data_IF_738219829180
#
_entry.id   IF_738219829180
#
_cell.length_a   1.000
_cell.length_b   1.000
_cell.length_c   1.000
_cell.angle_alpha   90.00
_cell.angle_beta   90.00
_cell.angle_gamma   90.00
#
_symmetry.space_group_name_H-M   'P 1'
#
loop_
_entity.id
_entity.type
_entity.pdbx_description
1 polymer ?
#
# COMPACT_ATOMS: atom_id res chain seq x y z
N UNK A 1 -13.89 -35.23 -31.03
CA UNK A 1 -14.41 -34.67 -30.67
C UNK A 1 -13.41 -33.24 -30.14
N UNK A 2 -13.35 -31.85 -31.08
CA UNK A 2 -12.50 -31.14 -30.54
C UNK A 2 -13.29 -30.56 -29.54
N UNK A 3 -12.19 -30.37 -28.92
CA UNK A 3 -12.67 -29.57 -27.60
C UNK A 3 -12.09 -27.59 -27.98
N UNK A 4 -13.35 -26.92 -27.74
CA UNK A 4 -13.73 -25.51 -28.73
C UNK A 4 -12.58 -24.74 -26.90
N UNK A 5 -11.08 -24.47 -27.13
CA UNK A 5 -10.56 -23.56 -26.10
C UNK A 5 -11.02 -21.99 -26.12
N UNK A 6 -11.91 -22.02 -25.68
CA UNK A 6 -12.68 -20.33 -25.26
C UNK A 6 -11.87 -20.05 -24.55
N UNK A 7 -10.96 -19.03 -25.41
CA UNK A 7 -9.50 -17.95 -25.13
C UNK A 7 -10.39 -16.75 -24.83
N UNK A 8 -11.05 -16.56 -23.45
CA UNK A 8 -11.63 -15.24 -22.60
C UNK A 8 -10.18 -13.98 -23.30
N UNK A 9 -10.30 -13.75 -24.31
CA UNK A 9 -9.67 -12.31 -24.78
C UNK A 9 -9.91 -11.27 -24.28
N UNK A 10 -10.25 -10.96 -22.71
CA UNK A 10 -10.42 -9.42 -21.84
C UNK A 10 -9.41 -8.83 -23.06
N UNK A 11 -10.19 -7.90 -23.99
CA UNK A 11 -10.15 -6.77 -25.02
C UNK A 11 -8.69 -5.67 -24.15
N UNK A 12 -7.56 -5.84 -24.41
CA UNK A 12 -6.91 -4.72 -23.52
C UNK A 12 -6.88 -3.53 -24.50
N UNK A 13 -7.08 -2.27 -23.07
CA UNK A 13 -7.09 -1.46 -23.58
C UNK A 13 -6.06 -0.35 -24.12
N UNK A 14 -5.87 0.07 -25.21
CA UNK A 14 -5.15 0.87 -25.62
C UNK A 14 -4.75 1.59 -25.00
N UNK A 15 -3.54 2.30 -24.96
CA UNK A 15 -2.46 3.56 -24.17
C UNK A 15 -3.41 4.83 -24.66
N UNK A 16 -3.28 5.15 -25.37
CA UNK A 16 -4.18 6.21 -25.57
C UNK A 16 -5.32 6.53 -24.88
N UNK A 17 -6.03 5.16 -25.31
CA UNK A 17 -7.66 5.42 -25.02
C UNK A 17 -7.58 5.75 -22.80
N UNK A 18 -6.38 4.45 -22.87
CA UNK A 18 -6.93 4.74 -21.00
C UNK A 18 -6.15 6.28 -20.59
N UNK A 19 -5.28 6.77 -20.80
CA UNK A 19 -4.77 8.05 -21.00
C UNK A 19 -5.80 9.31 -20.71
N UNK A 20 -5.83 9.03 -22.14
CA UNK A 20 -7.55 10.08 -22.56
C UNK A 20 -8.55 9.63 -21.04
N UNK A 21 -8.90 8.42 -20.84
CA UNK A 21 -9.78 8.64 -19.97
C UNK A 21 -9.30 8.78 -18.35
N UNK A 22 -8.08 8.16 -18.38
CA UNK A 22 -7.82 8.68 -16.80
C UNK A 22 -7.52 10.51 -16.53
N UNK A 23 -7.37 11.50 -17.69
CA UNK A 23 -6.97 12.30 -18.06
C UNK A 23 -8.47 12.96 -17.74
N UNK A 24 -9.48 12.75 -18.12
CA UNK A 24 -11.04 13.15 -18.06
C UNK A 24 -11.36 13.05 -16.41
N UNK A 25 -10.97 11.75 -15.80
CA UNK A 25 -11.51 10.92 -14.70
C UNK A 25 -10.43 12.73 -13.98
N UNK A 26 -9.09 12.38 -13.95
CA UNK A 26 -8.27 13.74 -13.25
C UNK A 26 -9.81 15.12 -12.38
N UNK A 27 -9.56 15.41 -14.20
CA UNK A 27 -9.93 16.75 -14.76
C UNK A 27 -11.28 17.01 -13.48
N UNK A 28 -11.97 15.88 -13.25
CA UNK A 28 -13.78 15.45 -13.01
C UNK A 28 -13.43 15.36 -11.29
N UNK A 29 -12.25 14.44 -10.61
CA UNK A 29 -12.14 14.63 -9.48
C UNK A 29 -11.36 16.39 -9.12
N UNK A 30 -10.62 16.84 -9.74
CA UNK A 30 -9.62 18.41 -9.03
C UNK A 30 -10.57 19.46 -9.12
N UNK A 31 -11.51 19.39 -9.48
CA UNK A 31 -12.74 20.22 -9.64
C UNK A 31 -14.01 19.98 -8.49
N UNK A 32 -13.48 18.81 -7.47
CA UNK A 32 -14.30 18.57 -6.56
C UNK A 32 -13.63 19.79 -5.34
N UNK A 33 -14.88 19.86 -4.50
CA UNK A 33 -14.81 20.90 -3.46
C UNK A 33 -14.26 20.63 -2.07
N UNK A 34 -14.40 18.88 -1.93
CA UNK A 34 -14.03 18.12 -0.73
C UNK A 34 -13.75 16.58 -1.80
N UNK A 35 -12.77 15.79 -1.25
CA UNK A 35 -12.53 14.33 -0.91
C UNK A 35 -13.37 13.76 -0.23
N UNK A 36 -13.63 13.90 0.67
CA UNK A 36 -14.59 13.02 1.92
C UNK A 36 -15.39 12.26 1.25
N UNK A 37 -15.54 11.20 1.79
CA UNK A 37 -16.82 9.57 0.99
C UNK A 37 -17.77 10.35 0.60
N UNK A 38 -18.27 10.51 -0.05
CA UNK A 38 -19.41 10.69 -1.15
C UNK A 38 -20.42 9.39 -1.77
N UNK A 39 -21.14 9.85 -2.48
CA UNK A 39 -21.78 8.71 -3.52
C UNK A 39 -20.72 9.68 -5.09
N UNK A 40 -20.48 10.42 -5.08
CA UNK A 40 -19.55 11.12 -6.19
C UNK A 40 -17.99 10.84 -6.23
N UNK A 41 -17.66 11.12 -5.09
CA UNK A 41 -16.69 11.00 -4.59
C UNK A 41 -16.12 9.21 -5.03
N UNK A 42 -16.80 8.90 -4.28
CA UNK A 42 -16.58 7.55 -4.28
C UNK A 42 -16.40 6.76 -5.67
N UNK A 43 -17.69 7.25 -6.59
CA UNK A 43 -17.93 7.28 -7.77
C UNK A 43 -17.06 7.12 -8.85
N UNK A 44 -16.34 8.78 -8.77
CA UNK A 44 -15.41 8.48 -9.87
C UNK A 44 -13.51 7.88 -9.07
N UNK A 45 -13.66 7.57 -8.10
CA UNK A 45 -12.07 7.22 -7.68
C UNK A 45 -12.43 5.34 -7.90
N UNK A 46 -13.79 4.48 -7.76
CA UNK A 46 -13.90 3.84 -7.82
C UNK A 46 -13.70 3.50 -9.63
N UNK A 47 -14.00 4.18 -10.20
CA UNK A 47 -14.14 4.19 -11.58
C UNK A 47 -12.59 4.40 -12.32
N UNK A 48 -11.92 4.95 -11.61
CA UNK A 48 -10.50 5.10 -11.61
C UNK A 48 -9.48 3.81 -11.54
N UNK A 49 -9.84 3.34 -10.47
CA UNK A 49 -9.25 2.18 -9.77
C UNK A 49 -9.55 1.21 -10.59
N UNK A 50 -11.06 1.36 -11.45
CA UNK A 50 -11.76 -0.06 -12.48
C UNK A 50 -10.58 0.18 -13.53
N UNK A 51 -10.17 1.79 -13.87
CA UNK A 51 -9.46 1.92 -15.00
C UNK A 51 -8.30 1.14 -15.20
N UNK A 52 -7.59 1.28 -13.95
CA UNK A 52 -5.76 1.03 -13.82
C UNK A 52 -5.59 0.08 -13.40
N UNK A 53 -6.92 -1.38 -13.13
CA UNK A 53 -6.32 -2.75 -13.20
C UNK A 53 -6.92 -3.57 -14.49
N UNK A 54 -7.59 -2.43 -15.67
CA UNK A 54 -7.41 -3.31 -16.32
C UNK A 54 -6.05 -3.75 -17.32
N UNK A 55 -5.77 -5.03 -17.96
CA UNK A 55 -4.33 -4.96 -18.60
C UNK A 55 -4.49 -3.74 -20.07
N UNK A 56 -3.21 -3.21 -19.63
CA UNK A 56 -3.01 -2.53 -20.83
C UNK A 56 -1.18 -2.60 -21.07
N UNK A 57 -0.36 -2.02 -22.13
CA UNK A 57 0.92 -2.31 -22.73
C UNK A 57 1.28 -0.36 -21.86
N UNK A 58 0.88 0.11 -21.08
CA UNK A 58 1.12 1.31 -21.21
C UNK A 58 3.00 1.33 -19.92
N UNK A 59 3.93 2.13 -21.11
CA UNK A 59 4.92 1.92 -20.56
C UNK A 59 4.79 3.51 -19.72
N UNK A 60 5.13 3.66 -18.49
CA UNK A 60 5.19 5.24 -17.32
C UNK A 60 5.96 5.71 -17.92
N UNK A 61 6.99 5.13 -17.86
CA UNK A 61 8.54 6.15 -18.45
C UNK A 61 8.55 6.73 -19.82
N UNK A 62 7.80 6.51 -20.78
CA UNK A 62 7.52 6.77 -22.14
C UNK A 62 6.18 7.86 -22.07
N UNK A 63 5.90 8.08 -20.74
CA UNK A 63 4.44 9.09 -20.93
C UNK A 63 5.17 10.91 -21.47
N UNK A 64 3.95 11.38 -22.11
CA UNK A 64 4.96 12.79 -22.44
C UNK A 64 4.59 13.49 -20.87
N UNK A 65 5.87 14.77 -21.06
CA UNK A 65 5.79 15.55 -19.32
C UNK A 65 4.38 15.94 -18.93
N UNK A 66 3.65 16.13 -19.79
CA UNK A 66 1.74 16.68 -19.24
C UNK A 66 1.10 15.74 -18.53
N UNK A 67 1.25 14.64 -19.32
CA UNK A 67 1.01 13.46 -18.85
C UNK A 67 1.40 13.19 -17.11
N UNK A 68 2.84 12.85 -17.23
CA UNK A 68 3.58 13.31 -16.30
C UNK A 68 3.47 14.11 -14.87
N UNK A 69 2.91 15.23 -15.18
CA UNK A 69 2.61 16.29 -13.99
C UNK A 69 0.94 15.72 -13.60
N UNK A 70 0.07 15.51 -14.88
CA UNK A 70 -1.22 15.47 -14.43
C UNK A 70 -1.02 14.34 -13.45
N UNK A 71 -0.14 12.45 -13.98
CA UNK A 71 -0.14 11.87 -13.08
C UNK A 71 0.43 12.01 -11.37
N UNK A 72 1.55 12.63 -11.45
CA UNK A 72 1.53 13.42 -10.39
C UNK A 72 1.01 14.21 -9.50
N UNK A 73 -0.12 14.96 -9.93
CA UNK A 73 -1.47 15.53 -8.90
C UNK A 73 -2.30 14.25 -8.92
N UNK A 74 -2.16 13.63 -9.65
CA UNK A 74 -3.47 12.19 -9.00
C UNK A 74 -3.03 11.33 -8.39
N UNK A 75 -1.73 10.64 -7.86
CA UNK A 75 -1.29 10.49 -7.18
C UNK A 75 -1.32 10.86 -6.27
N UNK A 76 -1.31 12.33 -5.54
CA UNK A 76 -2.02 13.23 -4.27
C UNK A 76 -3.06 13.19 -4.14
N UNK A 77 -3.79 13.47 -5.49
CA UNK A 77 -5.36 13.57 -4.60
C UNK A 77 -5.70 11.82 -4.63
N UNK A 78 -5.74 11.01 -5.23
CA UNK A 78 -5.74 9.12 -4.70
C UNK A 78 -5.21 9.30 -2.93
N UNK A 79 -3.86 9.31 -2.67
CA UNK A 79 -3.66 9.53 -1.45
C UNK A 79 -4.64 10.02 -0.22
N UNK A 80 -4.50 11.28 -0.42
CA UNK A 80 -5.51 12.61 0.10
C UNK A 80 -7.19 11.52 0.45
N UNK A 81 -7.64 11.09 -0.88
CA UNK A 81 -8.63 10.32 -0.59
C UNK A 81 -9.04 9.53 0.26
N UNK A 82 -8.11 8.61 0.01
CA UNK A 82 -7.82 7.00 0.36
C UNK A 82 -7.64 7.50 1.90
N UNK A 83 -7.06 8.41 2.57
CA UNK A 83 -6.92 8.74 3.84
C UNK A 83 -8.41 9.50 4.57
N UNK A 84 -8.74 10.31 3.56
CA UNK A 84 -9.44 10.78 4.10
C UNK A 84 -11.00 9.12 4.46
N UNK A 85 -11.08 8.78 3.05
CA UNK A 85 -12.06 7.19 3.31
C UNK A 85 -11.82 6.49 4.70
N UNK A 86 -10.46 6.30 5.00
CA UNK A 86 -9.69 5.24 6.00
C UNK A 86 -10.06 5.68 7.40
N UNK A 87 -9.98 7.38 7.29
CA UNK A 87 -10.44 7.67 8.60
C UNK A 87 -11.57 7.63 8.95
N UNK A 88 -12.59 7.90 8.23
CA UNK A 88 -14.37 7.82 8.10
C UNK A 88 -14.44 6.66 8.78
N UNK A 89 -14.29 5.38 7.88
CA UNK A 89 -14.76 4.58 8.10
C UNK A 89 -13.76 3.30 9.94
N UNK A 90 -12.10 4.04 9.87
CA UNK A 90 -11.96 3.47 11.32
C UNK A 90 -12.78 4.39 12.17
N UNK A 91 -13.24 5.66 12.09
CA UNK A 91 -13.74 6.56 13.26
C UNK A 91 -14.95 5.56 13.31
N UNK A 92 -16.21 5.32 12.43
CA UNK A 92 -17.24 4.67 12.70
C UNK A 92 -16.79 3.37 13.24
N UNK A 93 -15.82 2.31 12.70
CA UNK A 93 -15.20 1.49 13.60
C UNK A 93 -15.38 1.59 15.08
N UNK A 94 -14.38 2.19 15.20
CA UNK A 94 -14.08 2.78 16.69
C UNK A 94 -14.92 2.92 17.76
N UNK A 95 -16.17 3.29 17.34
CA UNK A 95 -17.60 3.33 18.06
C UNK A 95 -19.00 2.31 17.92
N UNK A 96 -18.04 1.19 17.53
CA UNK A 96 -18.98 0.02 17.48
C UNK A 96 -18.76 -1.09 18.37
N UNK A 97 -19.53 -1.95 18.56
CA UNK A 97 -19.11 -3.01 19.02
C UNK A 97 -17.89 -4.04 18.23
N UNK A 98 -16.78 -4.71 18.95
CA UNK A 98 -15.77 -5.60 18.31
C UNK A 98 -15.87 -4.98 16.75
N UNK A 99 -14.96 -3.94 16.94
CA UNK A 99 -14.50 -3.27 15.62
C UNK A 99 -13.91 -4.26 14.88
N UNK A 100 -13.27 -5.37 15.20
CA UNK A 100 -12.08 -5.93 14.32
C UNK A 100 -13.25 -7.09 13.97
N UNK A 101 -14.31 -7.28 13.98
CA UNK A 101 -15.24 -8.55 13.00
C UNK A 101 -15.89 -7.60 12.42
N UNK A 102 -15.96 -6.60 12.14
CA UNK A 102 -16.16 -5.71 11.45
C UNK A 102 -15.57 -4.79 10.12
N UNK A 103 -14.03 -5.54 10.30
CA UNK A 103 -13.53 -5.12 8.98
C UNK A 103 -14.02 -4.98 7.79
N UNK A 104 -14.15 -6.20 7.51
CA UNK A 104 -15.29 -6.64 6.21
C UNK A 104 -16.29 -5.97 5.43
N UNK A 105 -16.74 -4.91 6.10
CA UNK A 105 -17.63 -3.61 5.92
C UNK A 105 -16.88 -2.59 4.83
N UNK A 106 -15.63 -2.59 5.39
CA UNK A 106 -14.25 -1.71 4.54
C UNK A 106 -14.89 -1.87 2.94
N UNK A 107 -14.62 -1.42 1.92
CA UNK A 107 -15.26 -1.24 0.77
C UNK A 107 -13.94 -1.78 0.44
N UNK A 108 -12.44 -1.46 0.05
CA UNK A 108 -11.37 -2.64 -0.29
C UNK A 108 -10.65 -3.15 0.87
N UNK A 109 -11.83 -4.01 1.92
CA UNK A 109 -10.79 -5.32 2.37
C UNK A 109 -10.33 -6.33 1.64
N UNK A 110 -11.16 -6.60 1.12
CA UNK A 110 -11.13 -7.80 0.40
C UNK A 110 -9.66 -7.91 -0.58
N UNK A 111 -9.31 -6.56 -1.06
CA UNK A 111 -8.26 -6.36 -1.75
C UNK A 111 -6.75 -5.82 -0.59
N UNK A 112 -7.08 -6.10 0.55
CA UNK A 112 -6.38 -5.80 1.07
C UNK A 112 -5.88 -7.26 2.21
N UNK A 113 -7.19 -8.18 2.06
CA UNK A 113 -6.62 -9.69 2.29
C UNK A 113 -5.95 -10.22 1.17
N UNK A 114 -6.36 -10.49 -0.25
CA UNK A 114 -5.52 -10.60 -0.94
C UNK A 114 -3.93 -10.03 -1.12
N UNK A 115 -3.73 -8.42 -0.83
CA UNK A 115 -2.34 -8.08 -0.68
C UNK A 115 -1.78 -8.93 0.33
N UNK A 116 -2.41 -8.77 1.40
CA UNK A 116 -1.52 -9.53 2.50
C UNK A 116 -1.18 -10.79 2.18
N UNK A 117 -2.07 -11.53 1.73
CA UNK A 117 -1.63 -12.97 1.94
C UNK A 117 -0.71 -13.01 0.88
N UNK A 118 -0.27 -12.63 -0.50
CA UNK A 118 0.59 -12.24 -1.74
C UNK A 118 1.77 -11.87 -0.52
N UNK A 119 1.62 -10.98 -0.01
CA UNK A 119 3.04 -10.21 0.96
C UNK A 119 3.62 -11.42 1.47
N UNK A 120 2.65 -12.37 2.43
CA UNK A 120 3.00 -13.24 3.41
C UNK A 120 3.56 -14.39 2.67
N UNK A 121 3.25 -14.78 1.44
CA UNK A 121 3.60 -15.87 0.73
C UNK A 121 5.77 -15.08 0.42
N UNK A 122 5.85 -14.24 -0.08
CA UNK A 122 6.59 -13.56 -0.62
C UNK A 122 7.52 -13.23 0.19
N UNK A 123 6.94 -12.98 1.99
CA UNK A 123 8.30 -13.63 2.77
C UNK A 123 8.58 -14.98 2.85
N UNK A 124 7.61 -15.51 3.30
CA UNK A 124 7.99 -17.01 3.54
C UNK A 124 8.76 -17.45 2.60
N UNK A 125 8.76 -17.47 1.43
CA UNK A 125 9.03 -18.39 0.13
C UNK A 125 10.52 -17.39 0.10
N UNK A 126 11.03 -16.57 0.76
CA UNK A 126 12.17 -15.74 1.39
C UNK A 126 12.98 -16.25 2.49
N UNK A 127 12.84 -17.15 3.40
CA UNK A 127 12.97 -17.46 4.66
C UNK A 127 12.05 -16.56 5.53
N UNK A 128 11.04 -15.72 5.59
CA UNK A 128 11.26 -15.10 6.76
C UNK A 128 9.36 -15.41 7.12
N UNK A 129 9.13 -15.98 7.42
CA UNK A 129 7.61 -16.89 7.72
C UNK A 129 7.39 -16.32 8.89
N UNK A 130 8.02 -16.51 9.98
CA UNK A 130 7.73 -16.00 11.74
C UNK A 130 8.58 -14.57 12.07
N UNK A 131 8.37 -13.61 11.76
CA UNK A 131 9.28 -12.49 12.07
C UNK A 131 8.62 -12.47 13.43
N UNK A 132 10.07 -11.77 14.68
CA UNK A 132 9.51 -11.56 15.90
C UNK A 132 8.86 -10.05 16.00
N UNK A 133 9.72 -9.36 15.06
CA UNK A 133 9.35 -7.91 15.31
C UNK A 133 9.11 -7.31 14.23
N UNK A 134 8.10 -6.59 13.64
CA UNK A 134 8.10 -5.81 12.22
C UNK A 134 7.12 -4.95 12.33
N UNK A 135 7.94 -3.72 11.59
CA UNK A 135 7.47 -2.37 11.81
C UNK A 135 6.60 -1.96 10.35
N UNK A 136 5.82 -1.59 10.59
CA UNK A 136 4.78 -1.12 9.17
C UNK A 136 4.85 0.15 9.80
N UNK A 137 5.44 0.75 7.81
CA UNK A 137 5.53 2.29 7.86
C UNK A 137 4.83 3.16 7.28
N UNK A 138 3.44 4.03 7.87
CA UNK A 138 2.61 4.73 6.83
C UNK A 138 1.57 3.94 7.32
N UNK A 139 1.04 3.30 8.46
CA UNK A 139 -0.13 2.22 8.81
C UNK A 139 -1.58 2.82 8.94
N UNK A 140 -1.64 4.49 8.93
CA UNK A 140 -2.56 5.13 8.82
C UNK A 140 -4.10 5.14 9.95
N UNK A 141 -5.01 5.26 9.96
CA UNK A 141 -6.06 5.26 11.03
C UNK A 141 -6.45 3.47 11.02
N UNK A 142 -6.25 2.98 9.36
CA UNK A 142 -7.11 2.22 9.71
C UNK A 142 -6.46 0.95 9.14
N UNK A 143 -5.03 0.12 9.98
CA UNK A 143 -4.16 -0.48 9.40
C UNK A 143 -4.25 -2.10 8.86
N UNK A 144 -5.29 -2.29 8.04
CA UNK A 144 -5.51 -3.36 7.76
C UNK A 144 -4.73 -4.08 7.49
N UNK A 145 -3.91 -4.12 6.80
CA UNK A 145 -2.62 -4.79 6.54
C UNK A 145 -2.14 -5.68 8.12
N UNK A 146 -1.93 -4.52 8.95
CA UNK A 146 -1.09 -5.54 9.93
C UNK A 146 -1.81 -6.16 10.92
N UNK A 147 -3.70 -5.39 10.96
CA UNK A 147 -4.76 -6.47 11.53
C UNK A 147 -4.51 -7.96 10.88
N UNK A 148 -5.02 -7.52 9.64
CA UNK A 148 -4.77 -9.19 8.39
C UNK A 148 -3.34 -9.60 8.69
N UNK A 149 -2.13 -9.80 8.83
CA UNK A 149 -1.29 -10.14 9.61
C UNK A 149 -1.14 -10.66 10.93
N UNK A 150 -1.13 -10.08 11.43
CA UNK A 150 -1.47 -10.68 13.27
C UNK A 150 -2.52 -11.27 13.44
N UNK A 151 -3.56 -11.89 12.89
CA UNK A 151 -4.73 -12.39 13.15
C UNK A 151 -4.41 -13.49 12.19
N UNK A 152 -4.26 -13.61 11.27
CA UNK A 152 -4.25 -14.74 9.88
C UNK A 152 -2.81 -15.51 9.58
N UNK A 153 -2.17 -14.51 9.79
CA UNK A 153 -0.75 -15.12 8.83
C UNK A 153 0.84 -15.10 10.32
N UNK A 154 0.62 -13.93 10.60
CA UNK A 154 2.00 -13.82 11.81
C UNK A 154 1.76 -13.90 13.50
N UNK A 155 0.79 -14.85 14.11
CA UNK A 155 0.05 -14.71 15.26
C UNK A 155 0.92 -14.38 16.31
N UNK A 156 1.93 -14.95 16.41
CA UNK A 156 3.00 -14.37 17.35
C UNK A 156 4.01 -13.33 17.11
N UNK A 157 4.00 -12.35 15.80
CA UNK A 157 4.59 -11.19 15.65
C UNK A 157 4.50 -10.28 16.34
N UNK A 158 5.11 -9.30 17.24
CA UNK A 158 4.73 -8.17 17.52
C UNK A 158 4.97 -7.36 15.76
N UNK A 159 3.92 -6.15 16.57
CA UNK A 159 3.62 -5.04 14.83
C UNK A 159 4.20 -3.55 15.91
N UNK A 160 4.75 -2.81 15.30
CA UNK A 160 4.92 -1.77 15.67
C UNK A 160 4.32 -0.50 14.49
N UNK A 161 3.02 0.19 13.95
CA UNK A 161 2.57 0.57 13.06
C UNK A 161 3.39 2.05 13.29
N UNK A 162 3.87 3.05 12.57
CA UNK A 162 4.30 4.32 12.32
C UNK A 162 3.25 4.92 11.88
N UNK A 163 2.99 5.93 11.95
CA UNK A 163 2.42 6.89 11.18
C UNK A 163 2.24 8.72 11.79
N UNK A 164 2.67 9.67 10.47
CA UNK A 164 2.85 10.64 11.31
C UNK A 164 1.60 11.62 11.60
N UNK A 165 0.59 11.16 12.01
CA UNK A 165 -0.73 11.13 12.24
C UNK A 165 -1.02 10.96 13.12
N UNK A 166 -0.88 11.77 14.43
CA UNK A 166 -1.21 10.98 15.43
C UNK A 166 -2.57 10.68 15.44
N UNK A 167 -3.66 11.55 15.12
CA UNK A 167 -5.21 11.31 14.76
C UNK A 167 -5.74 9.91 14.51
N UNK A 168 -5.18 9.57 13.16
CA UNK A 168 -4.63 7.97 12.88
C UNK A 168 -4.46 6.97 13.96
N UNK A 169 -3.23 7.31 14.56
CA UNK A 169 -2.79 6.59 15.64
C UNK A 169 -3.85 5.91 16.55
N UNK A 170 -4.28 7.66 17.40
CA UNK A 170 -5.25 7.51 18.19
C UNK A 170 -6.93 6.38 17.83
N UNK A 171 -6.98 6.72 16.41
CA UNK A 171 -8.23 5.76 15.89
C UNK A 171 -7.83 4.62 16.07
N UNK A 172 -6.84 4.09 15.03
CA UNK A 172 -6.24 2.70 15.13
C UNK A 172 -5.98 2.10 16.55
N UNK A 173 -5.32 2.70 17.65
CA UNK A 173 -5.68 2.33 19.09
C UNK A 173 -7.25 1.79 19.58
N UNK A 174 -7.97 2.75 19.29
CA UNK A 174 -9.19 2.27 19.43
C UNK A 174 -9.62 0.98 19.24
N UNK A 175 -9.34 0.82 18.13
CA UNK A 175 -9.78 -0.46 17.38
C UNK A 175 -9.29 -1.66 17.81
N UNK A 176 -8.01 -1.92 17.84
CA UNK A 176 -7.16 -2.84 18.66
C UNK A 176 -7.47 -2.97 20.39
N UNK A 177 -8.14 -2.34 20.71
CA UNK A 177 -7.83 -2.05 22.25
C UNK A 177 -9.51 -2.95 22.13
N UNK A 178 -9.74 -3.50 21.65
CA UNK A 178 -11.22 -4.51 21.73
C UNK A 178 -10.89 -5.67 21.65
N UNK A 179 -9.24 -5.77 21.01
CA UNK A 179 -9.09 -6.92 21.33
C UNK A 179 -7.54 -7.55 22.22
N UNK A 180 -7.83 -7.66 23.73
CA UNK A 180 -6.51 -7.54 24.57
C UNK A 180 -5.10 -8.62 24.01
N UNK A 181 -5.61 -9.48 23.22
CA UNK A 181 -3.89 -10.27 22.71
C UNK A 181 -3.59 -9.14 21.50
N UNK A 182 -4.77 -8.96 20.92
CA UNK A 182 -3.57 -8.49 19.51
C UNK A 182 -3.28 -6.93 20.00
N UNK A 183 -3.67 -6.22 21.21
CA UNK A 183 -3.40 -4.97 21.80
C UNK A 183 -1.68 -5.25 22.47
N UNK A 184 -1.92 -6.12 22.83
CA UNK A 184 -0.18 -6.40 23.85
C UNK A 184 0.25 -6.44 22.69
N UNK A 185 0.14 -6.71 21.49
CA UNK A 185 1.10 -6.82 20.33
C UNK A 185 1.34 -5.92 19.15
N UNK A 186 0.34 -5.01 19.30
CA UNK A 186 0.34 -4.27 18.27
C UNK A 186 0.92 -2.57 18.74
N UNK A 187 1.57 -1.85 18.71
CA UNK A 187 1.79 -0.66 19.29
C UNK A 187 1.80 0.08 17.93
N UNK A 188 1.44 1.93 18.17
CA UNK A 188 1.29 2.93 17.17
C UNK A 188 2.23 3.99 17.67
N UNK A 189 2.80 4.31 17.03
CA UNK A 189 3.71 5.55 17.22
C UNK A 189 3.72 6.62 15.86
N UNK A 190 3.59 7.69 16.49
CA UNK A 190 3.40 9.18 16.04
C UNK A 190 5.09 9.66 15.29
N UNK A 191 5.23 9.71 14.56
CA UNK A 191 6.19 10.34 14.18
C UNK A 191 6.95 10.29 12.50
N UNK A 192 7.69 10.92 12.20
CA UNK A 192 8.36 11.10 10.90
C UNK A 192 9.34 9.71 10.59
N UNK A 193 9.06 8.73 9.78
CA UNK A 193 10.32 7.85 9.91
C UNK A 193 11.54 7.97 10.11
N UNK A 194 11.86 9.15 8.94
CA UNK A 194 12.97 9.95 9.03
C UNK A 194 14.08 10.35 10.47
N UNK A 195 13.17 10.55 11.49
CA UNK A 195 13.89 10.52 12.88
C UNK A 195 14.25 9.57 13.15
N UNK A 196 13.19 8.23 12.80
CA UNK A 196 13.53 7.08 13.59
C UNK A 196 15.10 6.22 13.29
N UNK A 197 15.94 6.23 13.90
CA UNK A 197 16.97 5.42 13.92
C UNK A 197 17.37 3.99 14.18
N UNK A 198 18.22 4.23 15.32
CA UNK A 198 18.53 2.64 15.88
C UNK A 198 17.62 1.98 16.24
N UNK A 199 15.77 2.30 16.71
CA UNK A 199 15.12 1.03 16.75
C UNK A 199 14.40 0.52 15.85
N UNK A 200 14.81 1.16 14.40
CA UNK A 200 14.82 0.85 13.18
C UNK A 200 15.62 -1.18 13.19
N UNK A 201 16.78 -0.92 13.73
CA UNK A 201 17.50 -1.98 13.92
C UNK A 201 16.95 -3.22 14.52
N UNK A 202 15.78 -3.08 15.44
CA UNK A 202 15.26 -4.05 16.53
C UNK A 202 14.11 -4.72 15.28
N UNK A 203 13.85 -4.52 13.91
CA UNK A 203 12.62 -5.29 13.29
C UNK A 203 13.24 -6.25 12.55
N UNK A 204 12.79 -7.44 12.28
CA UNK A 204 12.99 -8.68 11.64
C UNK A 204 12.48 -8.02 9.86
N UNK A 205 11.13 -7.98 9.90
CA UNK A 205 10.95 -7.14 8.34
C UNK A 205 10.59 -5.95 9.09
N UNK A 206 10.08 -5.03 7.73
CA UNK A 206 9.96 -3.40 7.73
C UNK A 206 8.88 -3.66 6.66
N UNK A 207 7.93 -3.01 6.45
CA UNK A 207 7.02 -2.38 5.62
C UNK A 207 6.90 -1.22 4.91
N UNK A 208 7.09 -0.67 4.10
CA UNK A 208 7.13 0.33 3.53
C UNK A 208 5.51 0.43 2.92
N UNK A 209 4.40 1.65 3.17
CA UNK A 209 3.32 1.50 2.73
C UNK A 209 3.57 2.37 1.34
N UNK A 210 2.83 2.43 -0.25
CA UNK A 210 3.04 2.98 -1.18
C UNK A 210 2.84 4.37 -1.30
N UNK A 211 2.11 5.17 -0.36
CA UNK A 211 2.07 6.37 -0.51
C UNK A 211 3.12 7.64 0.60
N UNK A 212 4.22 6.39 1.61
CA UNK A 212 4.72 7.33 2.07
C UNK A 212 5.78 7.42 1.77
N UNK A 213 6.62 8.97 1.34
CA UNK A 213 7.09 9.11 -0.12
C UNK A 213 6.35 9.45 -1.26
N UNK A 214 5.75 10.19 -1.53
CA UNK A 214 4.92 10.14 -2.72
C UNK A 214 5.63 10.87 -3.96
N UNK A 215 6.69 11.50 -3.63
CA UNK A 215 7.46 11.96 -4.71
C UNK A 215 8.92 10.63 -5.20
N UNK A 216 9.16 10.57 -6.77
CA UNK A 216 10.57 9.94 -6.14
C UNK A 216 12.07 10.07 -5.40
N UNK A 217 12.04 11.21 -5.19
CA UNK A 217 12.82 12.33 -4.36
C UNK A 217 12.38 11.47 -2.81
N UNK A 218 11.58 11.72 -2.71
CA UNK A 218 11.20 11.45 -1.25
C UNK A 218 11.42 10.07 -0.92
N UNK A 219 10.89 8.84 -1.93
CA UNK A 219 10.50 7.67 -1.99
C UNK A 219 12.43 7.14 -1.80
N UNK A 220 13.26 7.79 -2.49
CA UNK A 220 14.37 7.35 -2.25
C UNK A 220 15.40 7.68 -0.89
N UNK A 221 15.10 9.23 -0.68
CA UNK A 221 15.38 9.20 0.62
C UNK A 221 14.74 8.08 2.18
N UNK A 222 13.60 7.79 2.33
CA UNK A 222 13.41 6.97 2.87
C UNK A 222 14.18 5.64 2.84
N UNK A 223 13.80 5.13 1.45
CA UNK A 223 14.55 4.11 1.49
C UNK A 223 15.61 3.81 1.83
N UNK A 224 16.87 5.18 1.83
CA UNK A 224 18.71 5.45 2.02
C UNK A 224 18.44 5.13 3.53
N UNK A 225 17.30 6.10 3.99
CA UNK A 225 17.38 5.98 5.53
C UNK A 225 17.11 4.54 6.07
N UNK A 226 15.90 3.99 5.81
CA UNK A 226 15.59 2.68 6.23
C UNK A 226 17.10 1.58 6.06
N UNK A 227 17.45 1.49 4.95
CA UNK A 227 18.65 0.58 4.53
C UNK A 227 19.69 1.41 5.50
N UNK A 228 19.97 2.31 6.12
CA UNK A 228 20.70 2.74 6.60
C UNK A 228 20.70 2.19 8.15
N UNK A 229 20.00 1.85 8.27
CA UNK A 229 19.12 2.23 10.59
C UNK A 229 18.50 0.54 10.65
N UNK A 230 18.04 -0.10 9.53
CA UNK A 230 17.69 -1.46 9.70
C UNK A 230 18.43 -2.58 10.22
N UNK A 231 18.41 -3.50 10.74
CA UNK A 231 19.01 -4.45 10.82
C UNK A 231 19.64 -5.16 9.66
N UNK A 232 20.98 -5.85 9.93
CA UNK A 232 21.50 -6.45 8.76
C UNK A 232 20.90 -8.11 9.04
N UNK A 233 21.45 -8.56 6.96
CA UNK A 233 20.28 -9.29 6.95
C UNK A 233 18.58 -9.04 6.85
N UNK A 234 17.96 -8.24 7.51
CA UNK A 234 17.24 -7.77 7.55
C UNK A 234 15.98 -7.58 6.04
N UNK A 235 14.51 -7.70 6.36
CA UNK A 235 14.30 -7.58 4.89
C UNK A 235 13.47 -6.05 4.96
N UNK A 236 13.01 -5.44 3.88
CA UNK A 236 12.02 -4.34 3.87
C UNK A 236 11.01 -5.02 2.35
N UNK A 237 9.76 -4.86 2.77
CA UNK A 237 9.28 -4.93 1.62
C UNK A 237 8.18 -3.57 1.41
N UNK A 238 8.69 -3.45 0.32
CA UNK A 238 7.89 -1.98 -0.32
C UNK A 238 6.65 -2.37 -1.35
N UNK A 239 5.90 -1.47 -0.76
CA UNK A 239 4.56 -1.17 -1.96
C UNK A 239 5.00 -0.25 -3.30
N UNK A 240 4.61 -1.04 -4.63
CA UNK A 240 4.95 -0.26 -5.37
C UNK A 240 3.88 -0.33 -6.47
N UNK A 241 4.11 -0.04 -7.74
CA UNK A 241 3.12 0.00 -9.07
C UNK A 241 3.63 -0.38 -10.50
N UNK A 242 2.86 -0.89 -10.81
CA UNK A 242 2.83 -1.02 -12.48
C UNK A 242 1.98 -0.86 -13.45
N UNK A 243 2.08 -0.41 -14.81
CA UNK A 243 1.91 -0.27 -15.45
C UNK A 243 0.63 0.96 -15.63
N UNK A 244 -0.78 0.62 -15.62
CA UNK A 244 -1.71 1.56 -15.10
C UNK A 244 -2.29 2.06 -14.03
N UNK A 245 -1.70 1.21 -13.00
CA UNK A 245 -1.91 1.28 -11.63
C UNK A 245 -0.45 2.56 -11.22
N UNK A 246 0.07 2.58 -12.12
CA UNK A 246 1.19 3.80 -11.25
C UNK A 246 0.26 5.27 -11.57
N UNK A 247 -0.99 5.47 -12.37
CA UNK A 247 -1.91 6.36 -12.25
C UNK A 247 -2.06 6.29 -10.24
N UNK A 248 -2.16 5.10 -10.01
CA UNK A 248 -2.78 5.24 -8.25
C UNK A 248 -2.00 5.74 -7.24
N UNK A 249 0.00 4.83 -7.42
CA UNK A 249 0.78 4.75 -6.73
C UNK A 249 1.98 5.02 -7.02
N UNK A 250 2.67 5.55 -6.26
CA UNK A 250 4.33 5.85 -6.99
C UNK A 250 4.80 4.49 -7.32
N UNK A 251 5.73 4.09 -8.66
CA UNK A 251 6.83 3.20 -8.43
C UNK A 251 7.95 3.25 -7.77
N UNK A 252 8.81 2.38 -7.76
CA UNK A 252 9.99 1.98 -7.05
C UNK A 252 10.65 1.20 -8.05
N UNK A 253 11.32 1.31 -8.95
CA UNK A 253 12.22 1.70 -9.74
C UNK A 253 13.42 0.57 -9.42
N UNK A 254 14.12 -0.22 -10.40
CA UNK A 254 15.46 -0.95 -9.50
C UNK A 254 16.52 -0.34 -9.24
N UNK A 255 16.68 0.91 -9.85
CA UNK A 255 17.50 2.43 -9.35
C UNK A 255 17.51 2.53 -7.92
N UNK A 256 16.22 2.73 -7.61
CA UNK A 256 15.38 3.43 -6.11
C UNK A 256 16.20 2.64 -5.31
N UNK A 257 16.75 1.03 -5.56
CA UNK A 257 16.65 -0.04 -4.24
C UNK A 257 18.26 0.57 -4.50
N UNK A 258 19.32 1.06 -4.57
CA UNK A 258 20.42 0.78 -4.85
C UNK A 258 21.20 0.49 -3.54
N UNK A 259 21.78 -0.36 -3.05
CA UNK A 259 22.47 -0.80 -1.86
C UNK A 259 21.96 -2.35 -1.32
N UNK A 260 20.48 -2.22 -1.27
CA UNK A 260 19.97 -3.61 -0.82
C UNK A 260 19.95 -4.66 -2.23
N UNK A 261 20.06 -5.62 -1.45
CA UNK A 261 19.61 -7.01 -2.25
C UNK A 261 18.51 -7.51 -2.33
N UNK A 262 18.08 -7.12 -4.06
CA UNK A 262 16.89 -7.39 -4.24
C UNK A 262 16.25 -9.20 -4.63
N UNK A 263 15.31 -9.38 -3.60
CA UNK A 263 15.01 -10.63 -3.41
C UNK A 263 13.69 -11.36 -4.36
N UNK A 264 12.82 -10.22 -4.60
CA UNK A 264 11.58 -10.53 -5.25
C UNK A 264 10.90 -9.01 -5.43
N UNK A 265 9.85 -9.32 -6.96
CA UNK A 265 9.55 -8.47 -7.18
C UNK A 265 8.27 -9.18 -7.84
N UNK A 266 6.72 -8.85 -6.94
CA UNK A 266 5.31 -9.32 -7.87
C UNK A 266 5.00 -8.20 -7.94
N UNK A 267 4.34 -8.06 -9.19
CA UNK A 267 3.30 -7.49 -10.35
C UNK A 267 1.81 -7.94 -10.22
N UNK A 268 0.96 -7.67 -9.87
CA UNK A 268 -0.67 -8.36 -9.56
C UNK A 268 -1.11 -8.36 -11.10
N UNK A 269 -1.69 -9.63 -11.54
CA UNK A 269 -2.41 -9.27 -12.87
C UNK A 269 -4.24 -9.58 -12.59
N UNK A 270 -4.48 -9.71 -11.54
CA UNK A 270 -5.79 -9.55 -11.15
C UNK A 270 -6.28 -7.87 -10.46
N UNK A 271 -7.41 -8.09 -9.46
CA UNK A 271 -8.20 -6.75 -8.91
C UNK A 271 -6.82 -6.54 -7.99
N UNK A 272 -5.86 -7.13 -7.34
CA UNK A 272 -4.84 -6.42 -6.38
C UNK A 272 -4.21 -5.20 -6.63
N UNK A 273 -4.19 -4.23 -6.37
CA UNK A 273 -3.43 -2.74 -7.20
C UNK A 273 -1.93 -2.82 -7.16
N UNK A 274 -1.22 -3.11 -5.75
CA UNK A 274 0.06 -2.66 -5.19
C UNK A 274 1.11 -3.68 -5.70
N UNK A 275 1.75 -3.11 -6.22
CA UNK A 275 2.75 -4.20 -6.75
C UNK A 275 3.82 -4.47 -5.25
N UNK A 276 4.53 -5.87 -5.20
CA UNK A 276 5.25 -6.19 -3.89
C UNK A 276 6.90 -6.19 -4.82
N UNK A 277 7.40 -5.09 -3.90
CA UNK A 277 9.27 -5.58 -3.95
C UNK A 277 9.58 -5.71 -2.89
N UNK A 278 10.12 -7.01 -2.63
CA UNK A 278 10.80 -7.58 -1.56
C UNK A 278 12.60 -7.15 -1.32
N UNK A 279 12.98 -6.45 -0.64
CA UNK A 279 14.79 -6.23 -0.61
C UNK A 279 15.45 -6.99 1.01
N UNK A 280 16.71 -6.79 0.97
CA UNK A 280 17.18 -7.53 1.88
C UNK A 280 18.54 -6.51 2.08
N UNK A 281 18.82 -5.63 3.53
CA UNK A 281 20.01 -5.15 3.96
C UNK A 281 20.70 -6.75 3.51
N UNK A 282 22.25 -6.46 3.02
CA UNK A 282 23.35 -6.96 2.57
C UNK A 282 24.35 -7.28 4.02
N UNK A 283 24.81 -8.30 4.67
CA UNK A 283 25.66 -7.85 5.76
C UNK A 283 27.01 -7.66 4.94
N UNK A 284 27.23 -6.84 5.78
CA UNK A 284 28.79 -5.79 5.91
C UNK A 284 30.15 -6.84 6.25
#
# INVERSE_FOLDING_TARGET
MAALQISSCASQISSEVLIARVMQIHASISTLSSLRPSKQVNSLFSNLVKLCILPSSIDITALPEEVQAMRESLINLCGHAEGLLELEFATFLSKIHQPLNNLNLFPYYENYVKLASIEYRILNESGVSQPRKVAFVGSGPLPLTSFIMATHHMKLTHFDNFDIDGAANDVARQIVASDPELEKRMKFETGDIMEVQEKLSEYDCIFLAALVGMSKVDKVKILGHIRKYMKEVGVLLVRSAKGARAFLYPVVEEQDVLGFELLSIYHPTNDVINSVVLLRKPAF
#
